data_IF_736156272981
#
_entry.id   IF_736156272981
#
_cell.length_a   1.000
_cell.length_b   1.000
_cell.length_c   1.000
_cell.angle_alpha   90.00
_cell.angle_beta   90.00
_cell.angle_gamma   90.00
#
_symmetry.space_group_name_H-M   'P 1'
#
loop_
_entity.id
_entity.type
_entity.pdbx_description
1 polymer ?
#
# COMPACT_ATOMS: atom_id res chain seq x y z
N UNK A 1 -11.28 15.82 18.77
CA UNK A 1 -11.06 14.29 18.96
C UNK A 1 -12.01 13.29 19.86
N UNK A 2 -12.31 12.74 18.39
CA UNK A 2 -14.52 11.99 18.24
C UNK A 2 -13.94 10.27 18.44
N UNK A 3 -14.90 9.87 19.05
CA UNK A 3 -15.04 8.88 19.94
C UNK A 3 -14.68 7.42 18.98
N UNK A 4 -14.47 7.66 17.55
CA UNK A 4 -14.16 6.76 16.62
C UNK A 4 -12.62 7.10 16.48
N UNK A 5 -12.04 8.01 16.91
CA UNK A 5 -10.40 8.12 16.85
C UNK A 5 -9.87 7.03 18.05
N UNK A 6 -10.55 7.22 19.08
CA UNK A 6 -10.36 6.37 20.63
C UNK A 6 -10.57 5.07 19.63
N UNK A 7 -11.60 4.53 19.38
CA UNK A 7 -12.01 3.28 19.00
C UNK A 7 -10.75 2.22 17.82
N UNK A 8 -10.39 3.61 17.14
CA UNK A 8 -9.47 2.81 16.09
C UNK A 8 -7.91 2.83 16.97
N UNK A 9 -7.73 3.45 17.93
CA UNK A 9 -6.38 3.24 18.50
C UNK A 9 -6.65 1.80 19.43
N UNK A 10 -7.92 1.49 19.69
CA UNK A 10 -8.39 0.14 20.60
C UNK A 10 -8.05 -0.85 19.29
N UNK A 11 -8.40 -0.66 18.13
CA UNK A 11 -8.15 -1.51 17.01
C UNK A 11 -6.85 -2.29 17.07
N UNK A 12 -6.23 -1.81 17.34
CA UNK A 12 -4.54 -1.93 17.04
C UNK A 12 -4.17 -2.74 18.27
N UNK A 13 -4.78 -2.63 19.29
CA UNK A 13 -4.13 -3.85 20.25
C UNK A 13 -4.57 -4.99 19.67
N UNK A 14 -3.46 -5.89 20.47
CA UNK A 14 -3.50 -7.56 19.82
C UNK A 14 -4.28 -7.85 21.28
N UNK A 15 -5.22 -8.18 22.08
CA UNK A 15 -5.89 -8.93 22.74
C UNK A 15 -6.00 -10.45 22.69
N UNK A 16 -5.72 -10.87 23.82
CA UNK A 16 -6.01 -12.29 23.65
C UNK A 16 -6.96 -13.53 23.25
N UNK A 17 -8.15 -12.61 23.62
CA UNK A 17 -9.58 -12.68 23.57
C UNK A 17 -10.00 -12.35 21.78
N UNK A 18 -9.51 -12.12 21.19
CA UNK A 18 -9.33 -11.06 19.82
C UNK A 18 -9.39 -12.28 19.02
N UNK A 19 -10.47 -12.60 18.09
CA UNK A 19 -9.81 -13.48 16.80
C UNK A 19 -9.37 -12.86 15.19
N UNK A 20 -8.64 -11.50 15.85
CA UNK A 20 -8.53 -10.69 14.45
C UNK A 20 -7.39 -9.79 15.58
N UNK A 21 -5.94 -9.64 14.79
CA UNK A 21 -5.00 -9.14 15.20
C UNK A 21 -4.47 -8.47 14.02
N UNK A 22 -4.49 -7.00 14.56
CA UNK A 22 -3.83 -6.00 13.80
C UNK A 22 -2.28 -6.60 13.80
N UNK A 23 -1.95 -6.64 12.27
CA UNK A 23 -0.76 -6.92 11.24
C UNK A 23 0.28 -5.73 10.49
N UNK A 24 -0.25 -4.53 10.92
CA UNK A 24 0.58 -3.15 10.26
C UNK A 24 -0.56 -2.30 9.49
N UNK A 25 0.24 -1.21 9.44
CA UNK A 25 -0.51 0.19 8.46
C UNK A 25 0.51 0.41 7.39
N UNK A 26 0.21 1.05 6.43
CA UNK A 26 1.21 1.37 5.61
C UNK A 26 1.16 3.14 5.04
N UNK A 27 1.99 3.47 4.34
CA UNK A 27 2.21 5.04 4.55
C UNK A 27 0.56 5.54 3.52
N UNK A 28 -0.24 5.31 3.54
CA UNK A 28 -1.48 5.74 3.21
C UNK A 28 -2.73 5.84 4.21
N UNK A 29 -2.50 5.22 5.70
CA UNK A 29 -2.95 5.40 6.67
C UNK A 29 -4.25 4.24 6.40
N UNK A 30 -3.88 3.05 5.71
CA UNK A 30 -4.43 1.89 5.65
C UNK A 30 -4.28 1.03 6.97
N UNK A 31 -5.17 0.28 7.51
CA UNK A 31 -4.94 -0.83 8.59
C UNK A 31 -5.03 -2.17 8.27
N UNK A 32 -4.27 -3.13 8.45
CA UNK A 32 -4.22 -4.37 7.93
C UNK A 32 -4.25 -5.38 9.16
N UNK A 33 -5.41 -6.09 8.82
CA UNK A 33 -5.65 -7.33 10.32
C UNK A 33 -5.68 -8.98 9.75
N UNK A 34 -5.53 -9.44 10.45
CA UNK A 34 -5.49 -10.46 9.89
C UNK A 34 -6.29 -11.62 11.25
N UNK A 35 -7.51 -12.17 10.42
CA UNK A 35 -8.46 -12.97 11.24
C UNK A 35 -8.48 -14.87 11.03
N UNK A 36 -8.49 -15.29 12.07
CA UNK A 36 -8.06 -16.55 12.28
C UNK A 36 -9.12 -17.26 12.25
N UNK A 37 -9.61 -17.92 10.90
CA UNK A 37 -10.72 -18.85 10.98
C UNK A 37 -10.74 -20.68 11.17
N UNK A 38 -10.97 -21.32 12.04
CA UNK A 38 -10.85 -22.23 12.01
C UNK A 38 -11.19 -23.39 11.20
N UNK A 39 -10.18 -24.55 10.80
CA UNK A 39 -10.21 -24.99 9.64
C UNK A 39 -10.15 -24.63 8.18
N UNK A 40 -9.93 -23.00 7.99
CA UNK A 40 -10.32 -22.29 6.77
C UNK A 40 -8.64 -21.57 6.62
N UNK A 41 -8.45 -20.67 5.23
CA UNK A 41 -6.86 -19.89 5.56
C UNK A 41 -7.60 -18.60 5.90
N UNK A 42 -6.48 -18.04 6.71
CA UNK A 42 -7.21 -16.70 7.46
C UNK A 42 -7.67 -15.67 6.32
N UNK A 43 -8.53 -15.42 7.23
CA UNK A 43 -8.89 -13.72 6.57
C UNK A 43 -7.99 -12.79 6.69
N UNK A 44 -7.66 -11.86 5.05
CA UNK A 44 -6.96 -11.02 5.28
C UNK A 44 -7.67 -9.68 5.00
N UNK A 45 -8.46 -8.67 6.04
CA UNK A 45 -8.92 -7.21 6.37
C UNK A 45 -7.98 -6.22 6.11
N UNK A 46 -8.14 -5.07 5.45
CA UNK A 46 -7.91 -3.84 5.75
C UNK A 46 -9.22 -2.92 5.64
N UNK A 47 -8.72 -1.97 6.72
CA UNK A 47 -9.40 -0.90 6.86
C UNK A 47 -8.74 0.36 6.41
N UNK A 48 -9.85 1.32 5.80
CA UNK A 48 -8.98 2.00 4.49
C UNK A 48 -9.25 3.45 5.62
N UNK A 49 -8.19 4.46 4.92
CA UNK A 49 -7.98 5.73 5.75
C UNK A 49 -9.43 6.26 5.68
N UNK A 50 -9.67 7.16 6.23
CA UNK A 50 -10.97 8.40 5.81
C UNK A 50 -10.51 9.39 4.72
N UNK A 51 -11.65 8.92 3.82
CA UNK A 51 -10.95 9.31 2.12
C UNK A 51 -10.90 9.10 0.90
N UNK A 52 -10.41 7.44 1.50
CA UNK A 52 -10.28 6.52 0.01
C UNK A 52 -11.88 5.67 0.37
N UNK A 53 -12.81 5.73 0.85
CA UNK A 53 -13.99 4.78 1.50
C UNK A 53 -14.70 5.18 -0.01
N UNK A 54 -14.19 4.89 -1.06
CA UNK A 54 -15.01 5.00 -2.92
C UNK A 54 -15.60 3.52 -2.69
N UNK A 55 -16.67 3.40 -3.27
CA UNK A 55 -17.56 2.19 -3.16
C UNK A 55 -16.95 1.47 -4.42
N UNK A 56 -15.69 1.93 -5.05
CA UNK A 56 -15.24 0.58 -5.68
C UNK A 56 -13.99 -0.14 -4.91
N UNK A 57 -13.81 -1.38 -4.31
CA UNK A 57 -12.90 -1.92 -3.86
C UNK A 57 -11.52 -2.23 -4.73
N UNK A 58 -10.53 -0.91 -5.04
CA UNK A 58 -9.82 -1.06 -5.79
C UNK A 58 -9.13 -1.37 -4.84
N UNK A 59 -8.79 -2.69 -4.91
CA UNK A 59 -7.22 -3.47 -4.24
C UNK A 59 -5.91 -2.72 -5.12
N UNK A 60 -6.36 -2.33 -6.23
CA UNK A 60 -5.19 -1.68 -6.98
C UNK A 60 -4.52 -0.74 -6.59
N UNK A 61 -5.44 0.16 -5.32
CA UNK A 61 -4.61 1.35 -4.98
C UNK A 61 -4.04 1.31 -3.70
N UNK A 62 -3.66 -0.01 -3.17
CA UNK A 62 -3.10 -0.55 -1.85
C UNK A 62 -1.34 -0.47 -2.58
N UNK A 63 -0.51 -0.53 -1.25
CA UNK A 63 1.02 -1.03 -2.29
C UNK A 63 0.72 -2.45 -2.48
N UNK A 64 1.95 -2.67 -3.54
CA UNK A 64 2.19 -4.15 -4.03
C UNK A 64 2.38 -5.15 -3.09
N UNK A 65 3.15 -4.50 -2.12
CA UNK A 65 3.56 -5.47 -0.79
C UNK A 65 2.58 -6.09 0.16
N UNK A 66 1.46 -5.12 0.51
CA UNK A 66 0.11 -5.17 0.82
C UNK A 66 -0.58 -5.54 0.10
N UNK A 67 -0.86 -5.74 -1.34
CA UNK A 67 -1.55 -6.23 -2.08
C UNK A 67 -1.10 -8.14 -2.14
N UNK A 68 0.18 -7.91 -2.14
CA UNK A 68 0.59 -9.57 -2.50
C UNK A 68 0.07 -10.18 -0.99
N UNK A 69 0.38 -9.72 0.17
CA UNK A 69 -0.21 -10.32 1.42
C UNK A 69 -1.69 -10.16 1.22
N UNK A 70 -2.14 -9.44 0.97
CA UNK A 70 -4.26 -9.11 0.70
C UNK A 70 -4.10 -10.28 0.15
N UNK A 71 -3.93 -10.93 -1.20
CA UNK A 71 -3.93 -12.25 -1.93
C UNK A 71 -3.73 -13.37 -1.41
N UNK A 72 -2.56 -13.33 0.10
CA UNK A 72 -1.90 -14.03 -0.04
C UNK A 72 -0.76 -15.15 -1.04
N UNK A 73 -0.03 -14.70 -1.71
CA UNK A 73 0.87 -14.93 -2.43
C UNK A 73 2.02 -14.32 -1.50
N UNK A 74 1.92 -13.79 -0.55
CA UNK A 74 3.04 -13.65 0.45
C UNK A 74 2.48 -14.28 1.70
N UNK A 75 3.29 -15.32 2.41
CA UNK A 75 2.88 -15.23 3.59
C UNK A 75 3.12 -14.39 4.70
N UNK A 76 3.98 -13.76 5.00
CA UNK A 76 4.54 -13.01 5.47
C UNK A 76 4.34 -11.37 5.38
N UNK A 77 3.77 -10.70 6.44
CA UNK A 77 3.58 -8.74 5.88
C UNK A 77 4.80 -8.48 5.08
N UNK A 78 4.49 -7.42 4.50
CA UNK A 78 5.85 -6.35 4.39
C UNK A 78 6.40 -5.85 5.93
N UNK A 79 7.52 -5.87 5.67
CA UNK A 79 8.29 -4.56 6.78
C UNK A 79 8.06 -3.17 6.20
N UNK A 80 8.10 -2.27 7.66
CA UNK A 80 8.17 -0.57 7.08
C UNK A 80 9.41 -0.55 6.44
N UNK A 81 10.72 -1.45 6.33
CA UNK A 81 12.14 -0.92 5.59
C UNK A 81 11.68 -1.30 4.40
N UNK A 82 11.23 -2.36 3.87
CA UNK A 82 11.11 -2.76 2.81
C UNK A 82 9.47 -1.78 1.73
N UNK A 83 8.86 -1.46 2.47
CA UNK A 83 7.81 -0.27 1.94
C UNK A 83 8.72 0.85 2.00
N UNK A 84 9.49 1.37 2.85
CA UNK A 84 10.36 2.37 2.49
C UNK A 84 10.98 2.09 1.72
N UNK A 85 11.88 1.10 1.25
CA UNK A 85 12.66 1.00 0.01
C UNK A 85 12.13 0.88 -1.38
N UNK A 86 11.21 0.62 -1.10
CA UNK A 86 10.19 0.79 -2.70
C UNK A 86 9.74 1.95 -2.71
N UNK A 87 9.08 2.64 -1.91
CA UNK A 87 9.00 4.70 -2.08
C UNK A 87 10.16 4.66 -2.77
N UNK A 88 11.46 4.66 -2.31
CA UNK A 88 12.47 5.01 -2.58
C UNK A 88 13.09 5.02 -4.19
N UNK A 89 12.73 3.41 -4.43
CA UNK A 89 13.17 2.84 -5.90
C UNK A 89 11.87 3.66 -7.22
N UNK A 90 10.74 3.44 -6.38
CA UNK A 90 10.01 4.15 -7.19
C UNK A 90 9.90 5.82 -7.34
N UNK A 91 10.48 6.69 -6.53
CA UNK A 91 10.89 7.87 -7.02
C UNK A 91 12.01 8.46 -7.33
N UNK A 92 13.23 7.53 -7.47
CA UNK A 92 14.51 7.30 -8.53
C UNK A 92 14.24 6.99 -9.87
N UNK A 93 12.95 6.13 -9.79
CA UNK A 93 12.64 5.12 -11.29
C UNK A 93 11.81 6.74 -11.76
N UNK A 94 11.03 7.32 -11.21
CA UNK A 94 10.16 8.71 -11.80
C UNK A 94 11.23 9.79 -12.62
N UNK A 95 12.29 10.08 -11.80
CA UNK A 95 13.25 10.95 -11.94
C UNK A 95 14.22 10.52 -13.52
N UNK A 96 14.29 9.27 -13.52
CA UNK A 96 14.80 8.29 -14.58
C UNK A 96 14.53 8.74 -15.55
N UNK A 97 12.43 8.35 -15.72
CA UNK A 97 11.99 8.46 -16.64
C UNK A 97 11.82 9.66 -17.05
N UNK A 98 11.80 10.61 -16.39
CA UNK A 98 11.46 12.27 -16.65
C UNK A 98 12.74 12.98 -17.36
N UNK A 99 14.10 12.33 -17.08
CA UNK A 99 15.45 12.71 -18.01
C UNK A 99 15.23 12.16 -18.99
N UNK A 100 15.06 10.76 -19.37
CA UNK A 100 14.67 10.57 -20.64
C UNK A 100 13.61 10.64 -21.53
N UNK A 101 12.32 11.24 -21.17
CA UNK A 101 11.33 12.02 -21.85
C UNK A 101 12.32 13.13 -22.03
N UNK A 102 12.50 14.07 -21.37
CA UNK A 102 13.27 15.48 -22.01
C UNK A 102 14.53 14.70 -23.00
N UNK A 103 15.36 14.19 -22.72
CA UNK A 103 16.33 13.74 -23.57
C UNK A 103 15.41 13.29 -24.98
N UNK A 104 14.63 12.72 -25.42
CA UNK A 104 14.13 11.88 -26.17
C UNK A 104 12.98 13.58 -27.02
N UNK A 105 12.45 13.98 -26.55
CA UNK A 105 11.58 15.13 -26.57
C UNK A 105 12.63 16.25 -27.34
N UNK A 106 13.96 16.37 -26.76
CA UNK A 106 14.79 17.53 -27.37
C UNK A 106 15.43 16.67 -28.47
N UNK A 107 15.68 15.40 -28.52
CA UNK A 107 16.35 14.85 -29.86
C UNK A 107 15.33 14.93 -31.08
N UNK A 108 13.87 14.69 -30.44
CA UNK A 108 12.78 14.60 -31.65
C UNK A 108 12.46 16.17 -32.40
N UNK A 109 12.81 17.44 -31.20
CA UNK A 109 12.93 19.07 -32.14
C UNK A 109 14.19 18.97 -32.81
N UNK A 110 15.18 18.79 -32.45
CA UNK A 110 16.43 18.93 -33.37
C UNK A 110 16.32 17.96 -34.31
N UNK A 111 15.60 16.76 -34.36
CA UNK A 111 15.30 16.20 -35.95
C UNK A 111 14.47 17.04 -36.81
N UNK A 112 13.61 17.52 -36.03
CA UNK A 112 12.39 18.47 -36.58
C UNK A 112 13.06 20.08 -37.48
N UNK A 113 13.68 20.55 -36.76
CA UNK A 113 15.15 21.54 -37.20
C UNK A 113 15.75 21.41 -38.35
N UNK A 114 16.11 19.92 -38.72
CA UNK A 114 17.41 19.67 -39.83
C UNK A 114 16.00 19.63 -41.14
N UNK A 115 15.43 19.28 -41.29
CA UNK A 115 13.94 19.11 -42.56
C UNK A 115 13.41 20.81 -42.74
#
# INVERSE_FOLDING_TARGET
MGVKDLLKGISRINFPWKKTRFVGKDYNGNLYFEKKTSGVRSKRIVEYHEGNQGFDYDVLNLPVQWQSWMRHTRQIPPTEEEILADQKRIELLRQKVKMIEEREEKLKLLEKKKY
#
